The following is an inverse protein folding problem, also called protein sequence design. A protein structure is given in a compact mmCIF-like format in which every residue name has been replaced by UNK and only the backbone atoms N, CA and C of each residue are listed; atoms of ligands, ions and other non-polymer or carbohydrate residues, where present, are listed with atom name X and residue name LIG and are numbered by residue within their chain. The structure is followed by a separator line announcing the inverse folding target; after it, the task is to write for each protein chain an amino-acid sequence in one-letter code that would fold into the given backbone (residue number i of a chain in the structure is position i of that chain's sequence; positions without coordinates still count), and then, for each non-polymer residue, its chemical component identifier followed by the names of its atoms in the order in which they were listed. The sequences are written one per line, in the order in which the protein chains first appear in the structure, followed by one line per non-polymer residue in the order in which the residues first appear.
data_IF_658755889912
#
_entry.id   IF_658755889912
#
_cell.length_a   1.000
_cell.length_b   1.000
_cell.length_c   1.000
_cell.angle_alpha   90.00
_cell.angle_beta   90.00
_cell.angle_gamma   90.00
#
_symmetry.space_group_name_H-M   'P 1'
#
loop_
_entity.id
_entity.type
_entity.pdbx_description
1 polymer ?
#
# COMPACT_ATOMS: atom_id res chain seq x y z
N UNK A 1 3.62 -0.50 -10.06
CA UNK A 1 1.95 -0.27 -9.15
C UNK A 1 1.62 -0.81 -9.25
N UNK A 2 0.30 -1.88 -8.67
CA UNK A 2 -0.30 -2.81 -8.69
C UNK A 2 -1.60 -2.06 -9.61
N UNK A 3 -1.53 -1.69 -10.85
CA UNK A 3 -2.15 -1.62 -11.15
C UNK A 3 -3.76 -2.54 -11.88
N UNK A 4 -3.68 -3.61 -11.49
CA UNK A 4 -5.35 -4.23 -12.08
C UNK A 4 -5.60 -4.49 -10.32
N UNK A 5 -5.33 -4.70 -9.14
CA UNK A 5 -6.31 -5.62 -8.13
C UNK A 5 -6.29 -4.24 -7.41
N UNK A 6 -5.54 -3.33 -7.62
CA UNK A 6 -6.14 -2.26 -6.37
C UNK A 6 -7.54 -1.30 -6.40
N UNK A 7 -8.27 -1.64 -7.13
CA UNK A 7 -9.63 -1.40 -6.84
C UNK A 7 -10.58 -2.16 -6.36
N UNK A 8 -10.54 -3.30 -6.59
CA UNK A 8 -10.86 -4.52 -5.91
C UNK A 8 -10.23 -4.22 -4.37
N UNK A 9 -9.11 -4.40 -4.07
CA UNK A 9 -8.55 -4.09 -2.11
C UNK A 9 -9.54 -3.16 -1.74
N UNK A 10 -9.71 -1.69 -2.49
CA UNK A 10 -9.84 -0.68 -2.02
C UNK A 10 -11.71 -0.74 -1.91
N UNK A 11 -12.20 -1.33 -2.82
CA UNK A 11 -13.81 -1.97 -2.69
C UNK A 11 -13.78 -3.00 -1.63
N UNK A 12 -13.46 -4.12 -1.25
CA UNK A 12 -13.00 -4.67 -0.25
C UNK A 12 -13.05 -3.94 0.97
N UNK A 13 -12.06 -3.29 0.99
CA UNK A 13 -11.78 -2.14 2.47
C UNK A 13 -12.68 -1.53 3.19
N UNK A 14 -13.76 -0.90 1.97
CA UNK A 14 -14.86 -0.07 2.29
C UNK A 14 -15.71 -0.86 3.12
N UNK A 15 -16.15 -2.27 3.06
CA UNK A 15 -16.84 -3.19 4.05
C UNK A 15 -15.90 -2.64 5.92
N UNK A 16 -15.28 -2.51 5.91
CA UNK A 16 -14.51 -2.00 7.78
C UNK A 16 -14.56 -0.68 7.53
N UNK A 17 -14.87 0.50 7.32
CA UNK A 17 -14.73 1.47 7.61
C UNK A 17 -15.14 1.59 9.19
N UNK A 18 -14.43 2.60 9.76
CA UNK A 18 -14.53 3.51 10.76
C UNK A 18 -15.84 4.00 11.29
N UNK A 19 -16.41 3.64 12.10
CA UNK A 19 -17.49 5.09 12.61
C UNK A 19 -17.68 6.39 12.57
N UNK A 20 -18.53 6.64 11.95
CA UNK A 20 -18.54 8.14 11.88
C UNK A 20 -19.16 8.80 12.66
N UNK A 21 -18.71 9.87 13.16
CA UNK A 21 -19.21 11.24 14.33
C UNK A 21 -20.87 10.38 14.45
N UNK A 22 -21.43 10.45 13.34
CA UNK A 22 -23.25 10.77 13.79
C UNK A 22 -23.34 9.30 14.27
N UNK A 23 -22.71 7.83 13.61
CA UNK A 23 -22.83 6.54 14.15
C UNK A 23 -22.20 6.59 15.77
N UNK A 24 -21.49 6.91 15.53
CA UNK A 24 -20.78 6.89 17.08
C UNK A 24 -21.73 7.82 18.35
N UNK A 25 -22.83 8.78 18.09
CA UNK A 25 -23.53 9.36 18.84
C UNK A 25 -24.68 8.47 18.99
N UNK A 26 -25.33 7.90 17.56
CA UNK A 26 -26.15 7.50 17.85
C UNK A 26 -25.96 6.11 18.55
N UNK A 27 -24.72 5.73 18.57
CA UNK A 27 -24.34 4.24 19.28
C UNK A 27 -24.47 4.79 20.60
N UNK A 28 -23.88 5.96 21.18
CA UNK A 28 -23.52 6.40 22.51
C UNK A 28 -25.04 6.36 23.29
N UNK A 29 -25.84 7.05 21.98
CA UNK A 29 -27.38 7.14 23.11
C UNK A 29 -28.23 5.68 23.25
N UNK A 30 -28.17 5.05 22.28
CA UNK A 30 -28.64 3.94 22.25
C UNK A 30 -28.11 3.12 23.49
N UNK A 31 -27.08 2.98 24.02
CA UNK A 31 -26.42 2.26 24.98
C UNK A 31 -26.35 3.11 25.92
N UNK A 32 -26.49 4.52 26.49
CA UNK A 32 -27.10 5.09 27.56
C UNK A 32 -28.84 4.86 27.26
N UNK A 33 -29.52 4.57 26.38
CA UNK A 33 -30.89 4.01 26.88
C UNK A 33 -30.76 2.20 27.02
N UNK A 34 -30.10 1.58 26.70
CA UNK A 34 -29.79 0.12 27.00
C UNK A 34 -29.49 0.14 28.58
N UNK A 35 -28.50 0.71 29.31
CA UNK A 35 -28.27 1.11 30.38
C UNK A 35 -29.62 1.67 31.23
N UNK A 36 -30.24 2.07 30.88
CA UNK A 36 -31.16 2.87 31.74
C UNK A 36 -31.98 1.80 31.96
N UNK A 37 -32.18 0.85 30.99
CA UNK A 37 -33.27 -0.55 30.85
C UNK A 37 -32.45 -1.64 31.30
N UNK A 38 -31.27 -1.52 32.15
CA UNK A 38 -30.41 -2.57 32.80
C UNK A 38 -29.74 -3.85 31.99
N UNK A 39 -30.09 -3.80 30.73
CA UNK A 39 -29.84 -5.10 29.70
C UNK A 39 -28.27 -4.42 29.11
N UNK A 40 -27.74 -4.87 30.66
CA UNK A 40 -25.71 -4.75 30.15
C UNK A 40 -25.14 -5.99 29.22
N UNK A 41 -25.06 -6.15 28.13
CA UNK A 41 -24.65 -6.54 27.24
C UNK A 41 -23.06 -6.38 27.18
N UNK A 42 -22.56 -7.39 26.66
CA UNK A 42 -20.93 -7.66 26.41
C UNK A 42 -20.92 -6.90 24.91
N UNK A 43 -20.82 -6.04 24.54
CA UNK A 43 -20.64 -5.74 22.96
C UNK A 43 -19.46 -6.61 22.54
N UNK A 44 -19.21 -6.80 21.85
CA UNK A 44 -18.24 -7.41 20.47
C UNK A 44 -16.99 -6.13 20.18
N UNK A 45 -16.22 -6.44 19.90
CA UNK A 45 -15.14 -5.21 19.75
C UNK A 45 -15.62 -5.14 18.36
N UNK A 46 -15.72 -3.78 17.80
CA UNK A 46 -16.15 -3.69 16.27
C UNK A 46 -14.42 -3.73 15.75
N UNK A 47 -14.69 -4.62 14.58
CA UNK A 47 -13.77 -4.71 13.43
C UNK A 47 -13.87 -3.57 12.51
N UNK A 48 -13.01 -2.45 12.64
CA UNK A 48 -12.70 -1.41 11.89
C UNK A 48 -11.10 -0.98 11.15
N UNK A 49 -10.96 -0.75 10.24
CA UNK A 49 -9.87 -0.14 9.51
C UNK A 49 -8.82 0.66 10.71
N UNK A 50 -8.00 0.17 11.01
CA UNK A 50 -7.20 1.27 12.00
C UNK A 50 -6.12 2.22 10.78
N UNK A 51 -5.78 3.61 10.96
CA UNK A 51 -5.38 4.39 10.53
C UNK A 51 -4.59 5.31 11.48
N UNK A 52 -3.30 5.99 10.80
CA UNK A 52 -2.48 7.23 11.20
C UNK A 52 -1.43 6.19 11.63
N UNK A 53 -0.07 6.82 11.04
CA UNK A 53 1.43 6.31 10.84
C UNK A 53 1.83 5.89 12.24
N UNK A 54 1.43 6.53 13.27
CA UNK A 54 2.42 6.46 14.76
C UNK A 54 1.43 4.97 15.38
N UNK A 55 0.38 5.25 15.05
CA UNK A 55 -0.57 3.68 15.73
C UNK A 55 -0.44 2.57 14.61
N UNK A 56 -0.22 2.79 12.87
CA UNK A 56 -0.22 1.56 12.28
C UNK A 56 0.98 0.71 12.91
N UNK A 57 2.33 1.73 13.10
CA UNK A 57 3.89 1.40 13.10
C UNK A 57 3.85 0.29 14.63
N UNK A 58 3.08 0.81 15.44
CA UNK A 58 3.30 0.03 16.82
C UNK A 58 2.17 -1.29 16.37
N UNK A 59 1.17 -1.23 15.64
CA UNK A 59 0.13 -2.34 15.19
C UNK A 59 1.43 -3.96 14.58
N UNK A 60 1.83 -3.02 13.65
CA UNK A 60 3.03 -3.80 12.80
C UNK A 60 4.63 -4.47 13.90
N UNK A 61 4.78 -3.55 14.69
CA UNK A 61 5.59 -3.94 16.00
C UNK A 61 5.65 -5.28 16.49
N UNK A 62 4.27 -5.35 16.97
CA UNK A 62 3.42 -6.01 17.99
C UNK A 62 2.66 -7.17 16.95
N UNK A 63 2.91 -6.99 14.99
CA UNK A 63 2.68 -8.53 14.94
C UNK A 63 1.06 -8.54 14.63
N UNK A 64 -0.28 -7.24 15.30
CA UNK A 64 -1.11 -7.18 14.93
C UNK A 64 -1.69 -7.17 13.47
N UNK A 65 -1.21 -6.45 13.00
CA UNK A 65 -1.59 -5.77 11.07
C UNK A 65 -1.39 -7.36 10.92
N UNK A 66 -2.42 -7.65 10.15
CA UNK A 66 -2.60 -8.77 8.98
C UNK A 66 -1.97 -7.83 7.57
N UNK A 67 -2.65 -6.84 7.07
CA UNK A 67 -2.07 -6.20 6.12
C UNK A 67 -2.07 -4.64 6.17
N UNK A 68 -1.09 -3.95 5.28
CA UNK A 68 -0.91 -2.90 5.88
C UNK A 68 -0.89 -2.56 4.02
N UNK A 69 -2.01 -1.02 3.67
CA UNK A 69 -1.50 -0.48 2.51
C UNK A 69 -1.37 1.21 2.77
N UNK A 70 -0.37 1.39 1.86
CA UNK A 70 0.62 2.60 2.21
C UNK A 70 0.11 3.38 0.75
N UNK A 71 0.02 4.81 0.86
CA UNK A 71 -0.08 6.00 -0.41
C UNK A 71 1.14 5.90 -0.49
N UNK A 72 1.52 6.60 -2.10
CA UNK A 72 2.61 6.69 -2.42
C UNK A 72 2.81 8.15 -2.41
N UNK A 73 1.66 8.88 -2.47
CA UNK A 73 1.94 10.43 -2.78
C UNK A 73 1.81 11.33 -2.07
N UNK A 74 2.52 10.75 -0.56
CA UNK A 74 2.86 11.46 0.93
C UNK A 74 3.72 12.40 0.91
N UNK A 75 3.44 14.04 1.34
CA UNK A 75 4.33 14.73 1.49
C UNK A 75 4.16 15.22 3.04
N UNK A 76 5.18 15.43 3.73
CA UNK A 76 6.66 14.31 3.25
C UNK A 76 6.73 12.66 3.31
N UNK A 77 7.64 12.74 2.57
CA UNK A 77 7.76 11.42 2.03
C UNK A 77 8.85 10.38 2.67
N UNK A 78 9.51 11.04 4.07
CA UNK A 78 10.23 10.62 4.91
C UNK A 78 9.22 9.92 6.31
N UNK A 79 8.35 10.34 6.18
CA UNK A 79 6.60 9.32 7.28
C UNK A 79 6.95 8.53 6.77
N UNK A 80 7.07 8.01 5.35
CA UNK A 80 6.43 6.51 5.46
C UNK A 80 7.63 5.65 4.61
N UNK A 81 8.84 6.26 4.44
CA UNK A 81 10.17 5.52 3.80
C UNK A 81 10.54 4.30 4.61
N UNK A 82 10.23 4.99 5.60
CA UNK A 82 10.90 2.95 6.28
C UNK A 82 9.79 2.47 6.76
N UNK A 83 8.06 2.21 6.30
CA UNK A 83 7.18 1.86 6.55
C UNK A 83 6.95 0.29 5.64
N UNK A 84 7.68 0.32 4.55
CA UNK A 84 7.88 -1.04 3.48
C UNK A 84 8.71 -1.79 4.68
N UNK A 85 10.07 -1.17 4.80
CA UNK A 85 11.45 -2.04 5.36
C UNK A 85 10.80 -3.14 6.58
N UNK A 86 10.07 -1.61 7.79
CA UNK A 86 9.51 -2.63 8.92
C UNK A 86 8.52 -3.91 8.67
N UNK A 87 7.71 -3.37 8.01
CA UNK A 87 6.32 -4.65 7.33
C UNK A 87 7.54 -5.69 7.21
N UNK A 88 8.33 -5.77 5.75
CA UNK A 88 8.95 -6.58 5.57
C UNK A 88 9.42 -7.03 6.82
N UNK A 89 10.50 -6.64 7.58
CA UNK A 89 11.34 -7.15 9.02
C UNK A 89 10.12 -8.06 9.78
N UNK A 90 9.32 -7.79 9.70
CA UNK A 90 7.91 -8.36 10.81
C UNK A 90 7.44 -9.31 10.17
N UNK A 91 7.80 -9.24 8.79
CA UNK A 91 6.43 -10.44 8.04
C UNK A 91 5.64 -10.29 7.77
N UNK A 92 4.72 -8.98 8.08
CA UNK A 92 3.40 -8.34 7.23
C UNK A 92 3.21 -7.79 6.09
N UNK A 93 2.20 -8.57 5.50
CA UNK A 93 2.12 -7.79 4.18
C UNK A 93 1.99 -6.73 4.16
N UNK A 94 2.48 -6.04 3.24
CA UNK A 94 2.01 -4.89 2.90
C UNK A 94 2.04 -4.07 1.36
N UNK A 95 1.05 -3.53 0.70
CA UNK A 95 0.84 -2.69 -0.45
C UNK A 95 0.94 -1.43 -0.47
N UNK A 96 1.25 -0.98 -1.96
CA UNK A 96 1.37 0.52 -1.95
C UNK A 96 0.31 1.12 -2.83
N UNK A 97 -0.60 1.66 -2.61
CA UNK A 97 -1.03 2.63 -3.56
C UNK A 97 -1.19 3.87 -3.98
N UNK A 98 -1.83 3.90 -5.10
CA UNK A 98 -1.36 5.89 -6.13
C UNK A 98 -2.12 6.62 -5.07
N UNK A 99 -3.13 6.63 -4.35
CA UNK A 99 -3.64 8.47 -4.03
C UNK A 99 -3.94 8.27 -2.56
N UNK A 100 -3.65 8.83 -1.52
CA UNK A 100 -4.04 9.18 -0.35
C UNK A 100 -4.79 9.95 0.18
N UNK A 101 -5.99 10.88 -0.63
CA UNK A 101 -7.17 11.08 -0.97
C UNK A 101 -8.22 9.28 -1.06
N UNK A 102 -7.93 8.49 -1.97
CA UNK A 102 -8.51 7.35 -1.64
C UNK A 102 -8.78 6.59 -0.72
N UNK A 103 -7.59 6.56 -0.03
CA UNK A 103 -7.20 6.36 1.16
C UNK A 103 -8.37 6.75 2.62
N UNK A 104 -7.97 8.30 2.34
CA UNK A 104 -8.36 9.32 3.76
C UNK A 104 -9.88 9.14 3.22
N UNK A 105 -10.93 8.79 1.90
CA UNK A 105 -12.17 8.67 1.63
C UNK A 105 -12.83 7.34 2.72
N UNK A 106 -11.93 6.27 2.80
CA UNK A 106 -12.09 4.91 3.61
C UNK A 106 -12.18 5.49 5.15
N UNK A 107 -11.73 5.85 5.68
CA UNK A 107 -11.35 6.64 6.94
C UNK A 107 -12.20 8.01 7.59
N UNK A 108 -12.85 8.29 6.56
CA UNK A 108 -14.04 9.91 6.61
C UNK A 108 -12.63 11.09 7.18
N UNK A 109 -12.05 10.93 6.11
CA UNK A 109 -10.65 11.96 6.58
C UNK A 109 -10.31 12.21 4.93
N UNK A 110 -10.27 13.91 4.69
CA UNK A 110 -9.59 14.10 3.46
C UNK A 110 -8.09 13.34 2.95
N UNK A 111 -7.41 12.98 3.94
CA UNK A 111 -6.11 12.36 3.25
C UNK A 111 -6.03 11.29 4.51
N UNK A 112 -5.44 10.24 3.95
CA UNK A 112 -4.51 9.19 4.85
C UNK A 112 -3.59 8.64 4.55
N UNK A 113 -2.17 8.83 5.37
CA UNK A 113 -0.79 8.30 4.79
C UNK A 113 -1.07 6.77 4.31
N UNK A 114 -1.36 6.08 5.47
CA UNK A 114 -1.45 4.43 6.18
C UNK A 114 -2.71 3.80 5.99
N UNK A 115 -3.26 2.75 6.53
CA UNK A 115 -4.23 2.67 6.40
C UNK A 115 -3.68 0.85 6.62
N UNK A 116 -4.63 0.36 8.10
CA UNK A 116 -4.07 -1.19 8.76
C UNK A 116 -5.31 -2.41 8.02
N UNK A 117 -5.71 -3.41 8.57
CA UNK A 117 -6.22 -4.17 8.79
C UNK A 117 -5.70 -5.03 9.90
N UNK A 118 -6.63 -5.18 10.87
CA UNK A 118 -5.82 -6.12 11.97
C UNK A 118 -6.73 -7.26 11.72
N UNK A 119 -7.72 -7.78 11.89
CA UNK A 119 -8.76 -8.55 11.50
C UNK A 119 -10.25 -8.58 10.89
N UNK A 120 -10.43 -9.27 9.99
CA UNK A 120 -11.60 -9.21 9.05
C UNK A 120 -13.10 -10.22 9.88
N UNK A 121 -14.27 -9.84 9.32
CA UNK A 121 -15.11 -11.37 9.70
C UNK A 121 -14.83 -12.66 9.07
N UNK A 122 -15.38 -13.84 9.93
CA UNK A 122 -14.79 -15.05 9.57
C UNK A 122 -14.54 -15.02 7.39
N UNK A 123 -16.44 -14.59 7.40
CA UNK A 123 -16.55 -14.66 6.28
C UNK A 123 -15.59 -14.41 5.01
N UNK A 124 -14.93 -12.95 5.29
CA UNK A 124 -13.92 -12.40 4.31
C UNK A 124 -12.58 -12.37 4.51
N UNK A 125 -12.14 -13.68 5.33
CA UNK A 125 -11.12 -14.14 5.78
C UNK A 125 -10.29 -14.74 4.47
N UNK A 126 -10.80 -15.71 3.61
CA UNK A 126 -10.27 -15.90 2.46
C UNK A 126 -10.04 -14.76 1.19
N UNK A 127 -11.05 -14.24 1.24
CA UNK A 127 -10.27 -12.78 0.20
C UNK A 127 -9.74 -12.11 0.79
N UNK A 128 -9.46 -11.81 2.46
CA UNK A 128 -8.01 -10.89 2.89
C UNK A 128 -6.84 -11.82 2.63
N UNK A 129 -6.91 -13.20 3.08
CA UNK A 129 -5.63 -14.14 2.50
C UNK A 129 -4.89 -14.01 0.95
N UNK A 130 -6.15 -14.00 -0.04
CA UNK A 130 -5.76 -13.60 -1.35
C UNK A 130 -5.12 -12.09 -1.24
N UNK A 131 -5.82 -11.68 -0.90
CA UNK A 131 -5.08 -10.07 -0.75
C UNK A 131 -3.85 -10.35 -0.48
N UNK A 132 -3.57 -10.93 0.70
CA UNK A 132 -2.11 -10.70 1.10
C UNK A 132 -0.90 -11.59 0.48
N UNK A 133 -1.46 -12.47 -0.11
CA UNK A 133 -0.56 -13.32 -0.51
C UNK A 133 0.04 -12.69 -1.87
N UNK A 134 -1.00 -11.59 -2.50
CA UNK A 134 -0.61 -11.18 -3.78
C UNK A 134 -0.07 -9.52 -3.01
N UNK A 135 0.14 -9.52 -2.26
CA UNK A 135 0.46 -8.23 -1.71
C UNK A 135 1.98 -8.75 -1.40
N UNK A 136 2.18 -10.29 -1.02
CA UNK A 136 3.63 -10.78 -0.53
C UNK A 136 4.12 -10.70 -1.98
N UNK A 137 3.61 -11.44 -2.40
CA UNK A 137 4.05 -11.89 -4.07
C UNK A 137 4.82 -10.49 -4.71
N UNK A 138 3.74 -9.48 -5.42
CA UNK A 138 4.60 -8.23 -5.08
C UNK A 138 5.59 -7.36 -4.96
N UNK A 139 5.52 -7.62 -3.37
CA UNK A 139 6.35 -6.48 -2.51
C UNK A 139 7.37 -7.13 -1.28
N UNK A 140 6.58 -8.05 -0.31
CA UNK A 140 7.58 -8.17 0.48
C UNK A 140 8.57 -8.92 0.06
N UNK A 141 8.50 -10.02 -1.33
CA UNK A 141 9.00 -11.39 -1.40
C UNK A 141 10.09 -10.50 -2.72
N UNK A 142 9.55 -9.95 -3.13
CA UNK A 142 10.33 -8.59 -4.46
C UNK A 142 11.46 -8.52 -3.83
N UNK A 143 12.37 -8.81 -3.82
CA UNK A 143 13.77 -8.34 -3.65
C UNK A 143 14.76 -7.29 -4.60
N UNK A 144 13.79 -7.09 -6.18
CA UNK A 144 14.47 -6.57 -7.04
C UNK A 144 14.05 -5.30 -6.69
N UNK A 145 12.50 -4.78 -6.58
CA UNK A 145 12.43 -3.56 -5.92
C UNK A 145 13.35 -2.74 -4.85
N UNK A 146 13.87 -3.25 -4.35
CA UNK A 146 14.57 -2.73 -3.27
C UNK A 146 16.08 -2.83 -3.53
N UNK A 147 16.65 -3.63 -4.68
CA UNK A 147 18.00 -3.17 -5.20
C UNK A 147 18.07 -2.19 -6.56
N UNK A 148 16.93 -2.02 -6.78
CA UNK A 148 16.80 -1.71 -7.98
C UNK A 148 16.96 -0.05 -8.24
N UNK A 149 17.59 1.02 -8.80
CA UNK A 149 17.93 2.29 -8.78
C UNK A 149 16.78 2.55 -9.84
N UNK A 150 15.90 3.57 -9.58
CA UNK A 150 15.41 3.79 -9.79
C UNK A 150 16.07 5.81 -10.96
N UNK A 151 15.38 6.77 -11.50
CA UNK A 151 15.27 7.43 -12.25
C UNK A 151 16.08 7.50 -13.54
N UNK A 152 16.98 8.02 -14.18
CA UNK A 152 17.34 8.00 -15.19
C UNK A 152 16.79 8.19 -16.39
N UNK A 153 15.42 8.59 -16.47
CA UNK A 153 15.02 8.59 -17.64
C UNK A 153 15.11 10.04 -18.37
N UNK A 154 15.71 10.04 -19.40
CA UNK A 154 15.92 10.89 -20.27
C UNK A 154 14.78 11.59 -21.00
N UNK A 155 14.73 12.87 -21.44
CA UNK A 155 13.90 13.21 -21.95
C UNK A 155 13.26 13.19 -23.40
N UNK A 156 12.61 13.57 -24.39
CA UNK A 156 12.60 12.93 -25.57
C UNK A 156 13.54 12.92 -26.47
N UNK A 157 13.97 14.31 -26.45
CA UNK A 157 14.65 14.54 -27.39
C UNK A 157 16.53 14.15 -27.19
N UNK A 158 16.99 14.23 -25.71
CA UNK A 158 17.91 13.72 -25.38
C UNK A 158 17.98 11.89 -25.58
N UNK A 159 17.33 11.75 -25.60
CA UNK A 159 17.08 10.35 -25.44
C UNK A 159 16.96 9.38 -26.95
N UNK A 160 16.36 10.51 -27.65
CA UNK A 160 17.16 10.45 -29.29
C UNK A 160 18.45 10.80 -29.91
N UNK A 161 18.83 11.73 -29.36
CA UNK A 161 19.93 12.02 -29.63
C UNK A 161 20.86 10.63 -29.10
N UNK A 162 20.81 10.38 -27.94
CA UNK A 162 21.73 9.72 -27.50
C UNK A 162 21.57 8.82 -27.98
N UNK A 163 20.13 7.49 -28.50
CA UNK A 163 19.91 6.60 -29.11
C UNK A 163 20.64 6.48 -30.71
N UNK A 164 20.89 7.68 -31.76
CA UNK A 164 21.16 8.37 -33.09
C UNK A 164 22.77 8.01 -32.83
N UNK A 165 23.16 8.67 -31.61
CA UNK A 165 24.94 8.65 -31.75
C UNK A 165 25.40 7.84 -31.65
N UNK A 166 24.65 6.32 -30.22
CA UNK A 166 24.88 5.45 -30.19
C UNK A 166 24.96 4.30 -31.31
N UNK A 167 23.43 4.57 -31.63
CA UNK A 167 23.66 4.00 -33.02
C UNK A 167 24.71 3.97 -33.98
N UNK A 168 24.72 5.15 -34.54
CA UNK A 168 26.16 5.71 -35.52
C UNK A 168 27.34 5.03 -35.05
N UNK A 169 27.77 5.01 -33.78
CA UNK A 169 29.17 4.70 -33.38
C UNK A 169 29.31 3.12 -32.88
N UNK A 170 27.86 2.43 -32.72
CA UNK A 170 28.25 0.74 -33.00
C UNK A 170 27.81 0.26 -34.27
N UNK A 171 27.45 0.41 -35.50
CA UNK A 171 27.80 0.17 -36.45
C UNK A 171 29.10 0.73 -36.94
N UNK A 172 29.71 1.63 -36.90
CA UNK A 172 31.40 2.09 -37.52
C UNK A 172 32.35 0.98 -36.68
N UNK A 173 31.95 0.48 -35.22
CA UNK A 173 32.95 -0.23 -34.41
C UNK A 173 32.38 -1.52 -34.91
N UNK A 174 31.08 -1.71 -35.31
CA UNK A 174 30.72 -3.37 -35.89
C UNK A 174 31.24 -3.71 -37.33
N UNK A 175 31.53 -2.62 -37.89
CA UNK A 175 32.26 -2.54 -39.36
C UNK A 175 33.71 -3.00 -39.13
N UNK A 176 33.92 -2.12 -38.86
CA UNK A 176 35.20 -2.32 -37.50
C UNK A 176 36.22 -3.37 -38.09
N UNK A 177 35.46 -3.32 -36.58
CA UNK A 177 35.64 -5.24 -35.74
C UNK A 177 35.49 -6.10 -37.12
N UNK A 178 34.09 -6.08 -37.73
CA UNK A 178 34.31 -7.17 -39.24
C UNK A 178 35.69 -6.80 -40.22
N UNK A 179 35.79 -5.85 -40.36
CA UNK A 179 37.19 -5.50 -41.52
C UNK A 179 38.38 -5.95 -40.57
N UNK A 180 38.55 -6.10 -39.41
CA UNK A 180 39.97 -6.50 -38.83
C UNK A 180 39.72 -7.78 -38.88
N UNK A 181 38.71 -8.46 -38.92
CA UNK A 181 38.56 -10.23 -38.73
C UNK A 181 39.14 -10.75 -40.01
N UNK A 182 38.60 -10.03 -41.03
CA UNK A 182 38.87 -10.59 -42.69
C UNK A 182 39.64 -9.89 -43.11
N UNK A 183 40.87 -9.58 -42.24
CA UNK A 183 42.17 -9.12 -42.58
C UNK A 183 43.27 -9.87 -41.78
#
# INVERSE_FOLDING_TARGET
MIDMNTQDLLNFLKAYKPESKTDKKQRLLNKAKEALNKNITKDKKPLFLKYGINHITKLVENKKANLVVIANDVSPIELVLFLPALCRLKEVPYCIVKDKATLGKLVHKKTATAVCLESVKKEDQEKLDYFAKVCKENFNDNVDLRRKWGGQKMSAKSMLLKKMKDKARKIEEAKKKEISAKL
#
